data_IF_989045305249
#
_entry.id   IF_989045305249
#
_cell.length_a   1.000
_cell.length_b   1.000
_cell.length_c   1.000
_cell.angle_alpha   90.00
_cell.angle_beta   90.00
_cell.angle_gamma   90.00
#
_symmetry.space_group_name_H-M   'P 1'
#
loop_
_entity.id
_entity.type
_entity.pdbx_description
1 polymer ?
#
# COMPACT_ATOMS: atom_id res chain seq x y z
N UNK A 1 -11.72 29.87 -50.60
CA UNK A 1 -12.56 29.01 -49.87
C UNK A 1 -13.01 28.04 -48.63
N UNK A 2 -13.90 28.54 -48.12
CA UNK A 2 -14.22 28.17 -46.67
C UNK A 2 -14.42 26.52 -46.88
N UNK A 3 -13.23 25.85 -45.99
CA UNK A 3 -13.71 24.42 -45.91
C UNK A 3 -14.77 24.14 -45.12
N UNK A 4 -15.70 23.31 -45.43
CA UNK A 4 -16.51 23.07 -44.22
C UNK A 4 -16.11 22.30 -43.09
N UNK A 5 -16.81 22.46 -41.97
CA UNK A 5 -16.55 22.64 -40.86
C UNK A 5 -16.71 20.51 -40.59
N UNK A 6 -15.54 20.01 -40.33
CA UNK A 6 -15.57 18.53 -40.14
C UNK A 6 -14.46 17.58 -38.97
N UNK A 7 -15.30 16.42 -38.67
CA UNK A 7 -14.65 15.88 -37.06
C UNK A 7 -14.36 14.40 -37.52
N UNK A 8 -13.69 13.53 -37.01
CA UNK A 8 -13.41 12.52 -36.45
C UNK A 8 -14.03 11.75 -35.35
N UNK A 9 -14.97 11.10 -35.04
CA UNK A 9 -15.30 10.85 -33.76
C UNK A 9 -14.82 9.54 -33.07
N UNK A 10 -14.75 9.31 -32.03
CA UNK A 10 -14.50 7.40 -31.69
C UNK A 10 -15.52 7.34 -31.14
N UNK A 11 -15.74 5.52 -31.55
CA UNK A 11 -16.39 4.74 -31.45
C UNK A 11 -17.57 5.08 -30.68
N UNK A 12 -17.52 5.16 -29.48
CA UNK A 12 -17.29 5.32 -27.42
C UNK A 12 -18.51 6.66 -28.03
N UNK A 13 -18.16 7.51 -28.82
CA UNK A 13 -18.97 8.09 -28.99
C UNK A 13 -20.07 8.27 -30.41
N UNK A 14 -20.14 7.65 -31.15
CA UNK A 14 -20.83 7.37 -32.49
C UNK A 14 -21.71 6.51 -31.64
N UNK A 15 -21.32 5.53 -31.22
CA UNK A 15 -22.60 4.58 -30.57
C UNK A 15 -23.51 5.15 -29.26
N UNK A 16 -22.86 6.27 -28.54
CA UNK A 16 -24.05 6.77 -27.90
C UNK A 16 -24.72 7.64 -28.74
N UNK A 17 -24.55 8.63 -29.67
CA UNK A 17 -25.37 9.51 -30.02
C UNK A 17 -26.11 9.20 -31.44
N UNK A 18 -25.21 7.84 -31.41
CA UNK A 18 -25.84 7.52 -33.43
C UNK A 18 -26.18 5.98 -33.19
N UNK A 19 -26.46 4.99 -31.80
CA UNK A 19 -26.90 4.07 -31.86
C UNK A 19 -27.57 3.53 -32.83
N UNK A 20 -26.65 2.21 -33.37
CA UNK A 20 -27.06 1.46 -34.71
C UNK A 20 -27.40 2.08 -36.10
N UNK A 21 -27.03 3.21 -36.30
CA UNK A 21 -26.66 4.29 -37.98
C UNK A 21 -25.75 4.84 -37.68
N UNK A 22 -25.32 4.73 -39.21
CA UNK A 22 -24.20 5.34 -39.45
C UNK A 22 -23.34 6.28 -39.14
N UNK A 23 -22.68 6.82 -38.52
CA UNK A 23 -22.43 8.33 -37.99
C UNK A 23 -21.74 9.32 -38.89
N UNK A 24 -21.50 8.89 -40.41
CA UNK A 24 -20.51 9.58 -41.51
C UNK A 24 -22.01 10.27 -42.13
N UNK A 25 -21.60 11.22 -41.93
CA UNK A 25 -22.06 12.28 -42.80
C UNK A 25 -23.09 12.76 -41.88
N UNK A 26 -23.72 12.83 -40.89
CA UNK A 26 -24.13 13.21 -39.70
C UNK A 26 -23.50 14.94 -39.36
N UNK A 27 -24.42 15.73 -38.79
CA UNK A 27 -24.16 16.72 -38.32
C UNK A 27 -24.03 17.03 -36.77
N UNK A 28 -23.64 17.50 -36.11
CA UNK A 28 -23.48 17.74 -34.50
C UNK A 28 -22.66 19.01 -34.69
N UNK A 29 -22.98 19.48 -32.72
CA UNK A 29 -22.48 21.20 -32.48
C UNK A 29 -21.80 20.13 -31.13
N UNK A 30 -20.87 21.12 -30.89
CA UNK A 30 -20.01 21.29 -29.65
C UNK A 30 -19.41 22.48 -29.03
N UNK A 31 -20.01 22.84 -28.06
CA UNK A 31 -19.97 24.41 -27.33
C UNK A 31 -21.52 24.82 -27.12
N UNK A 32 -22.85 24.47 -27.55
CA UNK A 32 -24.13 24.99 -27.81
C UNK A 32 -24.67 25.45 -28.92
N UNK A 33 -25.97 26.06 -28.31
CA UNK A 33 -26.71 26.60 -29.97
C UNK A 33 -26.05 27.30 -31.16
N UNK A 34 -24.93 28.30 -30.85
CA UNK A 34 -24.27 29.21 -31.40
C UNK A 34 -22.59 28.01 -31.86
N UNK A 35 -22.77 27.25 -31.85
CA UNK A 35 -21.46 26.64 -31.95
C UNK A 35 -21.45 25.96 -33.87
N UNK A 36 -20.45 25.89 -34.08
CA UNK A 36 -20.67 25.91 -35.71
C UNK A 36 -20.95 24.44 -36.07
N UNK A 37 -21.98 23.91 -36.92
CA UNK A 37 -21.87 22.57 -37.50
C UNK A 37 -21.10 21.71 -38.05
N UNK A 38 -20.44 21.05 -36.88
CA UNK A 38 -19.65 19.98 -37.40
C UNK A 38 -20.11 18.39 -38.24
N UNK A 39 -19.42 18.24 -39.32
CA UNK A 39 -19.74 17.31 -40.29
C UNK A 39 -18.82 16.14 -40.03
N UNK A 40 -19.73 14.83 -39.12
CA UNK A 40 -18.58 13.80 -39.12
C UNK A 40 -18.02 13.03 -40.60
N UNK A 41 -16.92 12.75 -40.45
CA UNK A 41 -16.15 12.42 -41.92
C UNK A 41 -15.73 10.79 -41.35
N UNK A 42 -15.56 10.66 -40.62
CA UNK A 42 -14.84 9.24 -39.73
C UNK A 42 -14.68 8.68 -38.62
N UNK A 43 -14.84 7.53 -38.50
CA UNK A 43 -14.96 7.09 -36.88
C UNK A 43 -13.40 6.40 -36.69
N UNK A 44 -12.80 6.71 -35.54
CA UNK A 44 -11.80 6.30 -34.99
C UNK A 44 -11.71 5.42 -33.78
N UNK A 45 -10.80 4.57 -33.72
CA UNK A 45 -10.89 3.87 -32.56
C UNK A 45 -11.09 4.67 -30.61
N UNK A 46 -11.66 4.07 -30.27
CA UNK A 46 -11.70 4.73 -28.83
C UNK A 46 -10.07 4.56 -27.81
N UNK A 47 -9.88 5.99 -27.35
CA UNK A 47 -8.85 5.89 -26.48
C UNK A 47 -9.31 5.82 -25.08
N UNK A 48 -8.55 5.55 -24.16
CA UNK A 48 -8.18 5.12 -22.88
C UNK A 48 -7.88 6.63 -22.22
N UNK A 49 -8.27 7.93 -22.06
CA UNK A 49 -8.15 9.23 -21.19
C UNK A 49 -8.22 8.92 -19.95
N UNK A 50 -9.01 7.87 -19.27
CA UNK A 50 -9.09 8.02 -17.91
C UNK A 50 -8.77 5.88 -17.32
N UNK A 51 -7.43 6.14 -16.90
CA UNK A 51 -6.79 4.31 -17.02
C UNK A 51 -7.83 4.60 -16.03
N UNK A 52 -8.39 4.95 -14.72
CA UNK A 52 -8.68 4.20 -13.66
C UNK A 52 -10.10 3.64 -13.80
N UNK A 53 -11.29 4.32 -14.57
CA UNK A 53 -12.16 4.58 -14.85
C UNK A 53 -12.62 3.07 -16.02
N UNK A 54 -11.44 2.62 -16.98
CA UNK A 54 -11.34 2.27 -18.40
C UNK A 54 -12.56 2.08 -19.18
N UNK A 55 -13.29 3.22 -18.92
CA UNK A 55 -14.14 3.67 -19.67
C UNK A 55 -13.47 4.49 -21.09
N UNK A 56 -14.57 4.23 -22.29
CA UNK A 56 -14.00 5.07 -23.08
C UNK A 56 -14.84 6.15 -22.73
N UNK A 57 -13.87 7.23 -23.17
CA UNK A 57 -14.04 8.99 -23.65
C UNK A 57 -15.14 9.01 -24.51
N UNK A 58 -15.97 9.75 -24.86
CA UNK A 58 -16.60 10.49 -26.49
C UNK A 58 -15.53 11.02 -26.57
N UNK A 59 -14.67 10.98 -27.58
CA UNK A 59 -13.97 12.42 -28.19
C UNK A 59 -14.00 12.49 -29.50
N UNK A 60 -13.91 13.53 -30.19
CA UNK A 60 -14.12 13.94 -31.35
C UNK A 60 -12.65 14.80 -31.39
N UNK A 61 -11.92 14.57 -33.02
CA UNK A 61 -10.58 15.37 -33.40
C UNK A 61 -11.25 15.97 -34.71
N UNK A 62 -10.82 17.27 -34.37
CA UNK A 62 -10.82 18.29 -35.18
C UNK A 62 -9.42 18.43 -36.23
N UNK A 63 -9.45 19.00 -37.36
CA UNK A 63 -8.30 19.54 -38.13
C UNK A 63 -7.75 20.96 -37.30
N UNK A 64 -6.53 20.90 -37.18
CA UNK A 64 -5.97 22.60 -36.61
C UNK A 64 -6.31 23.06 -37.29
N UNK A 65 -6.20 23.16 -38.66
CA UNK A 65 -6.79 24.46 -39.72
C UNK A 65 -7.99 24.88 -39.45
N UNK A 66 -8.76 24.70 -38.55
CA UNK A 66 -10.12 24.45 -38.63
C UNK A 66 -10.76 25.36 -36.98
N UNK A 67 -10.08 24.50 -36.11
CA UNK A 67 -9.50 24.97 -34.71
C UNK A 67 -8.23 25.31 -34.22
N UNK A 68 -7.45 26.37 -34.14
CA UNK A 68 -6.49 26.61 -33.99
C UNK A 68 -6.35 26.46 -32.58
N UNK A 69 -5.46 25.68 -31.85
CA UNK A 69 -5.49 26.09 -30.34
C UNK A 69 -3.89 26.42 -30.08
N UNK A 70 -3.73 27.27 -29.13
CA UNK A 70 -2.34 27.89 -28.86
C UNK A 70 -2.23 27.00 -27.66
N UNK A 71 -2.50 26.42 -27.38
CA UNK A 71 -1.69 25.01 -26.88
C UNK A 71 -1.62 24.46 -27.63
N UNK A 72 -0.65 23.79 -28.29
CA UNK A 72 -0.57 22.59 -29.48
C UNK A 72 0.95 21.69 -28.97
N UNK A 73 1.09 20.35 -28.92
CA UNK A 73 1.88 19.71 -29.42
C UNK A 73 2.33 19.06 -30.32
N UNK A 74 3.03 18.95 -30.69
CA UNK A 74 3.67 18.31 -31.40
C UNK A 74 4.20 16.62 -31.50
N UNK A 75 3.66 15.71 -32.01
CA UNK A 75 3.95 14.77 -31.87
C UNK A 75 4.87 13.72 -33.04
N UNK A 76 5.79 13.39 -33.04
CA UNK A 76 6.85 13.32 -33.69
C UNK A 76 7.17 11.60 -33.70
N UNK A 77 6.72 10.70 -35.34
CA UNK A 77 6.99 9.64 -34.99
C UNK A 77 8.28 9.13 -35.69
N UNK A 78 9.25 8.06 -35.24
CA UNK A 78 10.38 8.07 -35.80
C UNK A 78 10.53 6.87 -35.73
N UNK A 79 11.62 6.26 -36.50
CA UNK A 79 12.29 4.80 -36.84
C UNK A 79 12.99 4.54 -35.94
N UNK A 80 14.15 5.43 -35.46
CA UNK A 80 14.90 4.87 -34.87
C UNK A 80 14.87 5.77 -33.41
N UNK A 81 15.60 5.89 -32.65
CA UNK A 81 15.48 6.68 -30.84
C UNK A 81 15.29 7.84 -30.92
N UNK A 82 14.01 7.97 -30.51
CA UNK A 82 13.52 9.14 -30.23
C UNK A 82 14.15 9.94 -29.66
N UNK A 83 15.04 10.06 -28.53
CA UNK A 83 15.68 10.69 -27.86
C UNK A 83 17.08 11.59 -29.29
N UNK A 84 17.59 10.72 -29.99
CA UNK A 84 18.19 11.47 -30.77
C UNK A 84 17.85 12.41 -31.91
N UNK A 85 16.70 12.60 -32.13
CA UNK A 85 16.12 13.33 -32.80
C UNK A 85 15.27 14.55 -31.99
N UNK A 86 15.62 14.55 -30.90
CA UNK A 86 15.08 15.82 -29.93
C UNK A 86 15.91 17.22 -29.79
N UNK A 87 17.14 16.94 -30.82
CA UNK A 87 17.92 17.98 -31.10
C UNK A 87 17.85 18.62 -32.12
N UNK A 88 17.54 17.51 -33.49
CA UNK A 88 16.84 18.30 -34.68
C UNK A 88 15.52 18.79 -34.57
N UNK A 89 14.59 18.21 -33.94
CA UNK A 89 13.09 18.69 -33.35
C UNK A 89 13.21 20.22 -33.03
N UNK A 90 14.16 20.17 -31.97
CA UNK A 90 14.27 21.57 -31.33
C UNK A 90 15.12 22.76 -32.13
N UNK A 91 16.15 22.16 -33.37
CA UNK A 91 16.54 23.39 -33.95
C UNK A 91 15.46 23.94 -35.14
N UNK A 92 14.71 22.89 -35.61
CA UNK A 92 13.52 23.08 -36.27
C UNK A 92 12.44 24.12 -36.00
N UNK A 93 12.10 23.43 -34.78
CA UNK A 93 11.46 24.80 -34.09
C UNK A 93 12.08 26.53 -34.07
N UNK A 94 13.28 26.28 -34.17
CA UNK A 94 14.50 27.55 -33.59
C UNK A 94 14.25 28.36 -35.12
N UNK A 95 14.28 27.39 -35.72
CA UNK A 95 14.35 28.07 -36.82
C UNK A 95 12.96 28.68 -37.53
N UNK A 96 12.00 28.78 -37.49
CA UNK A 96 10.41 29.35 -37.28
C UNK A 96 10.30 30.07 -36.65
N UNK A 97 10.80 29.99 -34.89
CA UNK A 97 11.34 31.12 -33.56
C UNK A 97 11.48 30.66 -32.84
N UNK A 98 13.11 31.62 -32.80
CA UNK A 98 14.12 31.44 -31.65
C UNK A 98 13.66 32.05 -30.61
N UNK A 99 12.66 32.34 -30.29
CA UNK A 99 11.95 32.88 -29.04
C UNK A 99 11.13 31.74 -28.35
N UNK A 100 10.49 30.51 -29.45
CA UNK A 100 9.87 29.90 -28.87
C UNK A 100 10.56 29.06 -28.01
N UNK A 101 10.11 28.76 -26.46
CA UNK A 101 10.76 27.58 -25.71
C UNK A 101 10.04 26.63 -26.16
N UNK A 102 11.19 25.14 -26.79
CA UNK A 102 10.83 23.78 -27.04
C UNK A 102 10.97 22.90 -25.55
N UNK A 103 9.40 23.31 -24.30
CA UNK A 103 9.63 22.65 -23.75
C UNK A 103 8.99 20.86 -23.70
N UNK A 104 9.25 20.62 -22.69
CA UNK A 104 9.23 19.16 -22.41
C UNK A 104 9.17 18.13 -23.99
N UNK A 105 10.36 18.18 -24.66
CA UNK A 105 10.79 17.18 -25.67
C UNK A 105 10.97 15.76 -24.50
N UNK A 106 10.36 14.87 -24.90
CA UNK A 106 10.26 13.77 -24.03
C UNK A 106 9.87 12.23 -25.33
N UNK A 107 10.55 11.14 -25.09
CA UNK A 107 9.85 10.31 -25.63
C UNK A 107 8.78 10.09 -25.23
N UNK A 108 7.75 9.07 -25.99
CA UNK A 108 6.38 8.63 -25.72
C UNK A 108 6.81 7.42 -24.79
N UNK A 109 7.89 6.79 -24.77
CA UNK A 109 8.12 6.15 -23.55
C UNK A 109 8.39 6.45 -22.08
N UNK A 110 9.36 7.43 -21.96
CA UNK A 110 9.73 8.50 -20.52
C UNK A 110 8.28 8.68 -20.44
N UNK A 111 7.74 9.79 -21.03
CA UNK A 111 6.40 10.13 -20.92
C UNK A 111 5.82 9.30 -19.58
N UNK A 112 5.29 7.83 -20.66
CA UNK A 112 4.26 6.48 -19.95
C UNK A 112 4.93 6.19 -18.42
N UNK A 113 6.45 6.25 -18.61
CA UNK A 113 7.04 5.60 -16.91
C UNK A 113 6.95 6.88 -16.23
N UNK A 114 6.89 7.80 -16.66
CA UNK A 114 6.94 9.32 -15.64
C UNK A 114 5.19 9.21 -15.21
N UNK A 115 4.24 8.51 -15.64
CA UNK A 115 3.15 8.59 -15.34
C UNK A 115 2.89 7.45 -14.63
N UNK A 116 3.79 6.40 -14.94
CA UNK A 116 3.35 5.19 -14.50
C UNK A 116 4.93 4.84 -12.84
N UNK A 117 5.31 5.88 -12.78
CA UNK A 117 6.64 5.73 -11.62
C UNK A 117 5.84 5.71 -9.93
N UNK A 118 4.65 6.60 -10.01
CA UNK A 118 4.03 6.98 -8.78
C UNK A 118 3.35 5.66 -8.30
N UNK A 119 3.11 4.58 -9.00
CA UNK A 119 1.74 3.20 -9.01
C UNK A 119 2.88 2.48 -8.68
N UNK A 120 4.21 2.43 -9.42
CA UNK A 120 5.50 0.89 -9.34
C UNK A 120 6.42 1.58 -7.92
N UNK A 121 5.85 2.86 -7.64
CA UNK A 121 6.52 3.68 -6.31
C UNK A 121 5.39 2.64 -5.10
N UNK A 122 4.56 2.93 -5.39
CA UNK A 122 3.05 2.78 -4.55
C UNK A 122 2.78 1.43 -4.59
N UNK A 123 3.23 0.30 -5.10
CA UNK A 123 2.98 -0.93 -5.04
C UNK A 123 4.15 -1.72 -4.64
N UNK A 124 5.49 -0.98 -5.24
CA UNK A 124 6.34 -1.55 -4.57
C UNK A 124 6.38 -1.43 -2.62
N UNK A 125 6.05 -0.09 -1.93
CA UNK A 125 5.51 0.06 -1.07
C UNK A 125 5.00 -1.35 -0.13
N UNK A 126 3.26 -1.36 -0.88
CA UNK A 126 2.76 -2.44 -0.20
C UNK A 126 3.10 -3.58 -0.37
N UNK A 127 4.15 -3.77 -1.76
CA UNK A 127 5.21 -5.56 -1.66
C UNK A 127 5.54 -5.42 -0.46
N UNK A 128 6.56 -4.52 -0.36
CA UNK A 128 7.65 -4.23 1.41
C UNK A 128 6.78 -5.03 2.15
N UNK A 129 5.50 -4.62 2.71
CA UNK A 129 4.16 -4.17 3.69
C UNK A 129 4.20 -5.81 3.83
N UNK A 130 3.08 -5.84 2.49
CA UNK A 130 2.93 -7.04 2.91
C UNK A 130 3.71 -8.32 3.26
N UNK A 131 4.62 -8.28 2.94
CA UNK A 131 6.14 -8.83 3.13
C UNK A 131 6.20 -9.28 4.59
N UNK A 132 6.55 -7.93 5.08
CA UNK A 132 6.83 -8.09 6.63
C UNK A 132 5.18 -8.29 7.30
N UNK A 133 4.62 -8.01 6.62
CA UNK A 133 2.80 -8.55 7.58
C UNK A 133 3.00 -10.05 7.58
N UNK A 134 3.36 -10.56 6.70
CA UNK A 134 3.33 -11.85 6.01
C UNK A 134 4.37 -12.81 7.56
N UNK A 135 5.76 -12.31 7.28
CA UNK A 135 6.45 -13.03 8.35
C UNK A 135 5.71 -12.57 9.64
N UNK A 136 5.40 -11.25 9.87
CA UNK A 136 4.81 -11.05 11.72
C UNK A 136 3.64 -12.01 11.87
N UNK A 137 2.76 -12.39 10.98
CA UNK A 137 2.00 -13.23 10.75
C UNK A 137 2.43 -14.92 11.16
N UNK A 138 2.84 -14.92 10.54
CA UNK A 138 3.92 -16.30 10.65
C UNK A 138 4.76 -16.10 12.49
N UNK A 139 5.24 -15.49 12.50
CA UNK A 139 5.49 -15.61 13.86
C UNK A 139 4.13 -15.65 14.99
N UNK A 140 3.47 -14.70 15.01
CA UNK A 140 2.14 -14.45 15.92
C UNK A 140 1.50 -16.17 15.72
N UNK A 141 1.61 -16.50 14.72
CA UNK A 141 0.66 -18.09 14.81
C UNK A 141 1.45 -18.87 15.05
N UNK A 142 2.74 -18.93 14.61
CA UNK A 142 4.03 -19.80 15.46
C UNK A 142 3.48 -19.43 16.77
N UNK A 143 4.34 -18.00 17.28
CA UNK A 143 3.63 -18.14 19.19
C UNK A 143 2.46 -18.47 19.76
N UNK A 144 1.05 -18.87 19.31
CA UNK A 144 -0.05 -18.97 19.68
C UNK A 144 -0.24 -20.60 19.80
N UNK A 145 0.14 -20.91 18.61
CA UNK A 145 0.08 -22.85 18.72
C UNK A 145 1.47 -23.41 19.08
N UNK A 146 2.58 -22.88 19.78
CA UNK A 146 3.83 -23.32 20.58
C UNK A 146 3.07 -23.18 21.50
N UNK A 147 2.32 -21.92 22.07
CA UNK A 147 2.10 -21.84 23.27
C UNK A 147 0.85 -22.81 23.76
N UNK A 148 0.01 -23.31 22.95
CA UNK A 148 -1.35 -24.40 23.19
C UNK A 148 -0.85 -25.25 23.45
N UNK A 149 0.27 -25.95 22.55
CA UNK A 149 0.95 -27.29 22.60
C UNK A 149 1.98 -27.34 23.69
N UNK A 150 2.28 -26.68 24.57
CA UNK A 150 3.49 -26.62 25.75
C UNK A 150 2.32 -26.69 27.04
N UNK A 151 0.88 -25.99 26.84
CA UNK A 151 -0.21 -26.28 27.58
C UNK A 151 -0.80 -27.59 27.35
N UNK A 152 -0.57 -28.71 26.38
CA UNK A 152 -0.98 -29.65 26.51
C UNK A 152 -0.08 -30.87 25.87
N UNK A 153 1.39 -30.76 26.73
CA UNK A 153 2.24 -31.63 26.44
C UNK A 153 1.88 -33.25 27.61
N UNK A 154 0.47 -32.84 28.82
CA UNK A 154 0.75 -33.77 29.24
C UNK A 154 -0.27 -34.84 28.49
N UNK A 155 -1.43 -33.93 27.87
CA UNK A 155 -2.02 -34.72 27.39
C UNK A 155 -1.52 -35.62 26.34
N UNK A 156 -0.74 -34.70 25.15
CA UNK A 156 -0.16 -35.78 24.59
C UNK A 156 0.53 -36.77 24.79
N UNK A 157 1.24 -36.50 25.77
CA UNK A 157 2.37 -38.04 27.09
C UNK A 157 1.68 -39.19 26.68
N UNK A 158 0.24 -38.91 27.43
CA UNK A 158 -0.76 -39.46 28.05
C UNK A 158 -1.29 -40.54 26.37
N UNK A 159 -1.69 -39.84 25.61
CA UNK A 159 -2.25 -40.14 24.52
C UNK A 159 -1.22 -41.45 23.58
N UNK A 160 0.18 -40.95 23.27
CA UNK A 160 1.42 -41.49 23.29
C UNK A 160 1.26 -42.83 24.27
N UNK A 161 1.17 -42.86 25.57
CA UNK A 161 1.71 -43.87 26.49
C UNK A 161 0.61 -44.84 26.43
N UNK A 162 -0.51 -44.42 25.81
CA UNK A 162 -1.77 -45.27 24.93
C UNK A 162 -1.76 -45.86 23.85
N UNK A 163 -0.64 -46.02 22.93
CA UNK A 163 -0.27 -46.17 22.13
C UNK A 163 -0.76 -45.44 20.59
N UNK A 164 -1.30 -44.19 20.64
CA UNK A 164 -1.61 -43.30 19.43
C UNK A 164 0.12 -42.76 18.91
N UNK A 165 -0.27 -43.24 17.50
CA UNK A 165 1.07 -42.92 16.69
C UNK A 165 1.40 -41.40 16.75
N UNK A 166 2.54 -40.64 16.10
CA UNK A 166 3.34 -39.59 15.91
C UNK A 166 1.64 -39.08 15.36
N UNK A 167 1.77 -39.90 14.02
CA UNK A 167 0.74 -39.32 12.75
C UNK A 167 -0.74 -38.57 13.58
N UNK A 168 -1.20 -39.56 14.35
CA UNK A 168 -2.28 -39.21 15.06
C UNK A 168 -2.17 -37.67 15.84
N UNK A 169 -1.17 -37.43 16.36
CA UNK A 169 -0.90 -36.20 17.25
C UNK A 169 -0.54 -35.05 16.03
N UNK A 170 -0.25 -35.62 15.02
CA UNK A 170 0.15 -34.31 14.50
C UNK A 170 -0.87 -34.07 13.81
N UNK A 171 -2.19 -35.48 13.15
CA UNK A 171 -3.27 -34.66 12.82
C UNK A 171 -4.29 -34.03 13.19
N UNK A 172 -4.34 -34.04 14.92
CA UNK A 172 -5.10 -33.15 16.24
C UNK A 172 -4.59 -32.14 15.69
N UNK A 173 -3.28 -31.36 16.09
CA UNK A 173 -2.81 -30.57 16.12
C UNK A 173 -2.67 -29.74 14.68
N UNK A 174 -2.27 -30.44 14.24
CA UNK A 174 -2.49 -29.49 12.45
C UNK A 174 -4.14 -29.16 12.29
N UNK A 175 -5.13 -30.08 12.06
CA UNK A 175 -6.43 -30.02 12.11
C UNK A 175 -7.09 -28.90 13.41
N UNK A 176 -6.58 -28.87 14.06
CA UNK A 176 -6.97 -27.61 15.08
C UNK A 176 -6.24 -26.14 14.35
N UNK A 177 -4.86 -26.33 14.18
CA UNK A 177 -4.30 -25.04 13.36
C UNK A 177 -5.03 -24.72 11.97
N UNK A 178 -5.20 -25.82 11.66
CA UNK A 178 -5.66 -25.61 10.04
C UNK A 178 -7.42 -24.85 10.41
N UNK A 179 -8.24 -25.18 11.36
CA UNK A 179 -9.32 -24.50 11.64
C UNK A 179 -9.63 -23.44 12.09
N UNK A 180 -8.30 -22.73 13.07
CA UNK A 180 -8.45 -21.62 13.14
C UNK A 180 -7.80 -20.51 12.12
N UNK A 181 -6.82 -21.11 11.42
CA UNK A 181 -6.44 -20.87 10.36
C UNK A 181 -7.34 -19.70 9.36
N UNK A 182 -8.22 -20.69 8.69
CA UNK A 182 -9.03 -20.90 8.08
C UNK A 182 -10.44 -19.71 8.35
N UNK A 183 -10.70 -19.71 9.46
CA UNK A 183 -11.23 -18.79 10.28
C UNK A 183 -10.93 -17.46 10.31
N UNK A 184 -9.84 -17.62 10.65
CA UNK A 184 -9.14 -16.10 10.24
C UNK A 184 -9.06 -15.48 9.05
N UNK A 185 -8.47 -16.44 8.40
CA UNK A 185 -8.25 -16.33 6.79
C UNK A 185 -9.97 -16.12 6.44
N UNK A 186 -11.00 -16.52 6.36
CA UNK A 186 -12.58 -16.27 5.82
C UNK A 186 -12.90 -14.85 6.36
N UNK A 187 -12.49 -14.34 8.08
CA UNK A 187 -12.92 -13.39 7.89
C UNK A 187 -12.16 -12.57 7.72
N UNK A 188 -10.69 -12.44 7.32
CA UNK A 188 -10.25 -11.59 6.84
C UNK A 188 -10.54 -11.27 5.27
N UNK A 189 -10.52 -11.87 4.96
CA UNK A 189 -10.88 -11.88 3.46
C UNK A 189 -12.19 -11.23 2.96
N UNK A 190 -13.42 -11.35 3.61
CA UNK A 190 -14.69 -10.98 3.42
C UNK A 190 -14.59 -10.01 4.01
N UNK A 191 -13.76 -9.37 5.11
CA UNK A 191 -13.46 -7.31 5.46
C UNK A 191 -13.09 -6.71 4.83
N UNK A 192 -12.01 -7.69 3.53
CA UNK A 192 -10.97 -6.61 2.94
C UNK A 192 -11.71 -6.79 1.54
N UNK A 193 -12.46 -7.79 0.94
CA UNK A 193 -13.47 -7.63 -0.14
C UNK A 193 -14.45 -6.54 0.20
N UNK A 194 -14.84 -6.46 1.39
CA UNK A 194 -16.26 -5.28 1.91
C UNK A 194 -15.65 -4.21 1.82
N UNK A 195 -14.27 -3.76 2.67
CA UNK A 195 -13.54 -2.21 2.44
C UNK A 195 -13.19 -2.31 0.88
N UNK A 196 -12.99 -2.66 0.15
CA UNK A 196 -12.27 -2.94 -1.39
C UNK A 196 -13.88 -2.21 -2.11
N UNK A 197 -14.71 -3.44 -1.60
CA UNK A 197 -16.40 -3.00 -2.53
C UNK A 197 -16.70 -1.62 -1.99
N UNK A 198 -16.73 -1.40 -1.10
CA UNK A 198 -17.35 0.11 -0.19
C UNK A 198 -16.53 1.54 -0.98
N UNK A 199 -15.18 0.99 -0.69
CA UNK A 199 -14.15 1.93 -1.60
C UNK A 199 -14.28 2.11 -2.99
N UNK A 200 -14.82 1.40 -3.99
CA UNK A 200 -15.48 1.19 -5.48
C UNK A 200 -16.50 1.74 -5.46
N UNK A 201 -17.77 1.55 -4.42
CA UNK A 201 -18.56 2.20 -4.52
C UNK A 201 -19.17 3.97 -4.36
N UNK A 202 -17.62 4.36 -3.57
CA UNK A 202 -17.68 6.00 -3.22
C UNK A 202 -17.53 6.09 -4.09
N UNK A 203 -16.18 5.92 -4.66
CA UNK A 203 -15.80 6.23 -6.17
C UNK A 203 -16.27 6.42 -7.52
N UNK A 204 -17.59 5.77 -7.58
CA UNK A 204 -18.68 5.93 -8.20
C UNK A 204 -19.76 6.90 -8.57
N UNK A 205 -19.45 8.34 -8.60
CA UNK A 205 -20.30 9.13 -9.07
C UNK A 205 -20.14 9.70 -10.95
N UNK A 206 -21.56 8.66 -10.94
CA UNK A 206 -21.46 8.75 -12.50
C UNK A 206 -22.18 10.37 -13.46
N UNK A 207 -22.73 11.27 -12.46
CA UNK A 207 -23.27 12.84 -13.02
C UNK A 207 -22.41 13.94 -12.55
N UNK A 208 -21.05 13.86 -12.63
CA UNK A 208 -20.69 15.40 -12.48
C UNK A 208 -20.45 16.00 -13.92
N UNK A 209 -21.11 16.67 -14.73
CA UNK A 209 -20.84 17.44 -15.82
C UNK A 209 -19.38 17.96 -15.90
N UNK A 210 -18.26 18.19 -16.18
CA UNK A 210 -16.53 18.42 -16.37
C UNK A 210 -16.75 19.47 -17.27
N UNK A 211 -17.14 20.55 -16.62
CA UNK A 211 -16.74 21.62 -17.08
C UNK A 211 -15.98 22.54 -15.84
N UNK A 212 -14.93 21.97 -15.84
CA UNK A 212 -13.42 22.99 -15.22
C UNK A 212 -12.80 24.04 -15.07
N UNK A 213 -13.50 25.29 -14.89
CA UNK A 213 -12.76 26.33 -14.57
C UNK A 213 -12.43 26.14 -13.45
N UNK A 214 -11.24 25.39 -12.74
CA UNK A 214 -10.58 25.08 -11.59
C UNK A 214 -9.80 26.53 -11.05
N UNK A 215 -9.88 26.50 -9.50
CA UNK A 215 -9.01 27.73 -9.28
C UNK A 215 -7.43 26.60 -9.25
N UNK A 216 -6.67 27.93 -9.12
CA UNK A 216 -5.06 27.22 -9.08
C UNK A 216 -4.66 26.39 -7.62
N UNK A 217 -5.65 26.97 -6.50
CA UNK A 217 -5.90 25.72 -5.22
C UNK A 217 -6.09 24.88 -5.82
N UNK A 218 -7.40 24.42 -6.76
CA UNK A 218 -7.92 22.86 -6.56
C UNK A 218 -6.73 22.25 -7.73
N UNK A 219 -5.86 22.63 -8.66
CA UNK A 219 -5.18 22.21 -8.71
C UNK A 219 -3.96 21.36 -8.46
N UNK A 220 -3.52 22.31 -7.12
CA UNK A 220 -2.74 21.72 -6.65
C UNK A 220 -3.00 20.23 -5.50
N UNK A 221 -4.60 20.34 -4.86
CA UNK A 221 -4.82 19.31 -4.72
C UNK A 221 -5.13 18.22 -5.25
N UNK A 222 -5.02 18.09 -7.11
CA UNK A 222 -5.19 17.10 -7.63
C UNK A 222 -3.97 16.26 -7.73
N UNK A 223 -2.59 17.32 -8.01
CA UNK A 223 -1.46 16.65 -7.78
C UNK A 223 -1.03 16.04 -6.58
N UNK A 224 -1.60 16.39 -5.51
CA UNK A 224 -1.41 15.70 -3.94
C UNK A 224 -2.08 14.74 -3.73
N UNK A 225 -3.13 14.12 -4.09
CA UNK A 225 -3.93 13.24 -4.22
C UNK A 225 -3.85 11.76 -4.41
N UNK A 226 -2.83 11.42 -5.14
CA UNK A 226 -1.83 10.32 -4.94
C UNK A 226 -1.21 9.96 -3.43
N UNK A 227 -0.44 11.08 -2.98
CA UNK A 227 0.44 11.26 -2.04
C UNK A 227 -0.16 10.80 -0.37
N UNK A 228 -1.70 11.99 -0.66
CA UNK A 228 -2.68 11.72 0.94
C UNK A 228 -3.24 10.02 0.49
N UNK A 229 -3.05 9.55 -0.76
CA UNK A 229 -3.88 8.09 -0.45
C UNK A 229 -2.69 7.33 -0.24
N UNK A 230 -1.61 7.03 -0.50
CA UNK A 230 -0.21 6.51 0.13
C UNK A 230 0.22 6.88 1.10
N UNK A 231 -0.34 7.99 2.00
CA UNK A 231 -0.67 8.13 3.18
C UNK A 231 -1.08 7.51 4.06
N UNK A 232 -2.02 7.76 3.47
CA UNK A 232 -3.32 6.83 4.56
C UNK A 232 -3.13 5.61 4.28
N UNK A 233 -2.89 4.59 3.08
CA UNK A 233 -2.68 3.17 3.27
C UNK A 233 -1.24 3.02 4.03
N UNK A 234 -0.26 3.87 3.89
CA UNK A 234 0.89 3.60 4.98
C UNK A 234 0.58 3.75 6.38
N UNK A 235 -0.86 4.97 7.22
CA UNK A 235 -0.77 4.75 8.20
C UNK A 235 -1.52 3.51 8.79
N UNK A 236 -2.71 2.77 7.73
CA UNK A 236 -3.17 1.94 8.78
C UNK A 236 -2.15 1.05 8.46
N UNK A 237 -1.21 0.56 7.45
CA UNK A 237 -0.31 -0.98 7.76
C UNK A 237 0.95 -0.55 8.32
N UNK A 238 1.11 0.75 8.71
CA UNK A 238 1.84 0.90 10.13
C UNK A 238 1.49 0.86 11.52
N UNK A 239 0.00 0.79 11.28
CA UNK A 239 -1.02 0.30 12.62
C UNK A 239 -0.91 -0.69 13.06
N UNK A 240 -1.64 -1.45 11.89
CA UNK A 240 -1.27 -3.19 11.93
C UNK A 240 -0.11 -3.72 12.43
N UNK A 241 0.76 -3.06 11.61
CA UNK A 241 2.33 -3.29 12.08
C UNK A 241 2.37 -3.34 13.31
N UNK A 242 2.19 -2.48 14.26
CA UNK A 242 2.02 -1.86 15.68
C UNK A 242 1.15 -3.15 16.65
N UNK A 243 0.18 -3.40 16.09
CA UNK A 243 -0.45 -4.30 16.68
C UNK A 243 0.07 -5.62 16.60
N UNK A 244 0.31 -6.40 15.53
CA UNK A 244 1.36 -7.37 15.43
C UNK A 244 2.20 -7.67 16.22
N UNK A 245 3.87 -6.15 16.43
CA UNK A 245 4.56 -6.34 17.08
C UNK A 245 4.04 -6.28 18.68
N UNK A 246 3.16 -5.89 18.95
CA UNK A 246 2.19 -5.66 20.29
C UNK A 246 2.06 -6.89 20.81
N UNK A 247 1.28 -8.26 19.92
CA UNK A 247 1.69 -9.55 19.59
C UNK A 247 2.44 -10.35 20.25
N UNK A 248 3.23 -10.22 18.95
CA UNK A 248 4.73 -10.83 19.26
C UNK A 248 5.73 -10.84 20.05
N UNK A 249 5.49 -9.38 20.89
CA UNK A 249 6.30 -8.75 22.08
C UNK A 249 5.85 -9.54 23.36
N UNK A 250 4.38 -9.60 23.34
CA UNK A 250 3.59 -10.15 24.34
C UNK A 250 3.66 -11.73 24.27
N UNK A 251 3.83 -12.61 23.68
CA UNK A 251 3.90 -14.07 22.80
C UNK A 251 5.11 -13.98 23.63
N UNK A 252 6.42 -13.74 23.35
CA UNK A 252 7.58 -14.21 23.46
C UNK A 252 7.58 -14.08 25.19
N UNK A 253 7.06 -12.41 25.58
CA UNK A 253 7.60 -12.57 27.11
C UNK A 253 6.57 -13.07 27.79
N UNK A 254 5.08 -13.85 27.21
CA UNK A 254 4.35 -14.72 27.85
C UNK A 254 4.91 -16.09 28.05
N UNK A 255 5.27 -16.32 26.95
CA UNK A 255 6.51 -17.44 27.21
C UNK A 255 7.56 -17.84 27.95
N UNK A 256 8.36 -16.91 27.78
CA UNK A 256 9.20 -16.98 28.99
C UNK A 256 8.83 -16.28 29.83
N UNK A 257 8.10 -15.92 30.61
CA UNK A 257 7.55 -16.01 31.73
C UNK A 257 6.84 -17.05 32.34
N UNK A 258 5.71 -18.00 31.87
CA UNK A 258 5.40 -19.24 31.91
C UNK A 258 6.52 -20.71 31.67
N UNK A 259 7.99 -19.90 31.33
CA UNK A 259 8.98 -21.24 31.61
C UNK A 259 9.68 -20.88 32.84
N UNK A 260 9.72 -19.83 33.44
CA UNK A 260 10.35 -19.55 34.47
C UNK A 260 9.24 -19.43 35.66
N UNK A 261 8.15 -19.96 35.88
CA UNK A 261 6.96 -19.47 36.68
C UNK A 261 7.60 -20.33 37.96
N UNK A 262 8.55 -21.26 38.02
CA UNK A 262 9.39 -21.99 38.81
C UNK A 262 9.95 -21.04 39.73
N UNK A 263 10.89 -20.79 38.79
CA UNK A 263 12.22 -19.90 39.48
C UNK A 263 11.43 -18.70 40.33
N UNK A 264 10.52 -17.83 39.81
CA UNK A 264 9.64 -17.13 39.91
C UNK A 264 8.72 -17.16 41.09
N UNK A 265 8.25 -18.24 41.59
CA UNK A 265 7.98 -18.68 42.41
C UNK A 265 9.29 -19.30 43.70
N UNK A 266 9.96 -19.98 43.27
CA UNK A 266 11.35 -20.13 44.50
C UNK A 266 11.34 -18.42 44.98
N UNK A 267 12.01 -17.35 44.32
CA UNK A 267 12.09 -16.10 44.65
C UNK A 267 11.65 -15.55 45.52
N UNK A 268 10.30 -15.56 45.34
CA UNK A 268 8.90 -14.85 45.75
C UNK A 268 9.19 -15.76 47.36
N UNK A 269 9.42 -17.11 47.07
CA UNK A 269 9.16 -17.90 48.41
C UNK A 269 10.15 -17.38 49.90
N UNK A 270 11.12 -17.05 48.45
CA UNK A 270 12.48 -16.30 49.73
C UNK A 270 12.40 -15.08 50.03
N UNK A 271 11.48 -14.39 49.93
CA UNK A 271 11.31 -12.72 49.89
C UNK A 271 11.29 -11.60 49.09
N UNK A 272 11.82 -12.39 47.28
CA UNK A 272 11.71 -11.52 46.75
C UNK A 272 11.03 -10.15 46.63
N UNK A 273 10.52 -8.90 46.44
CA UNK A 273 9.60 -8.24 46.32
C UNK A 273 8.92 -8.34 45.10
N UNK A 274 7.52 -8.03 44.76
CA UNK A 274 7.03 -7.49 43.32
C UNK A 274 7.92 -6.58 42.69
N UNK A 275 8.72 -5.59 43.24
CA UNK A 275 9.43 -4.79 42.30
C UNK A 275 10.50 -5.58 41.74
N UNK A 276 11.22 -6.88 42.38
CA UNK A 276 12.24 -6.83 42.42
C UNK A 276 11.72 -7.88 40.88
N UNK A 277 11.06 -8.83 40.90
CA UNK A 277 10.22 -9.65 39.86
C UNK A 277 10.10 -8.89 38.76
N UNK A 278 9.15 -7.52 38.63
CA UNK A 278 9.00 -6.79 37.69
C UNK A 278 10.24 -6.22 36.80
N UNK A 279 11.55 -5.68 37.60
CA UNK A 279 13.14 -4.98 37.18
C UNK A 279 13.51 -6.14 36.47
N UNK A 280 13.63 -6.99 36.84
CA UNK A 280 14.29 -8.41 36.08
C UNK A 280 13.64 -8.70 34.85
N UNK A 281 11.91 -8.86 34.75
CA UNK A 281 11.53 -9.08 33.71
C UNK A 281 11.43 -7.98 32.78
N UNK A 282 11.21 -6.72 33.53
CA UNK A 282 11.57 -5.55 32.26
C UNK A 282 12.78 -5.50 32.07
N UNK A 283 13.35 -5.67 32.30
CA UNK A 283 14.99 -5.22 32.15
C UNK A 283 15.49 -6.33 30.91
N UNK A 284 15.00 -7.49 30.92
CA UNK A 284 14.89 -8.60 29.98
C UNK A 284 14.41 -8.01 28.82
N UNK A 285 12.97 -7.44 28.59
CA UNK A 285 11.94 -6.61 27.80
C UNK A 285 13.00 -5.42 27.36
N UNK A 286 13.42 -4.81 27.64
CA UNK A 286 14.28 -3.81 27.52
C UNK A 286 15.27 -4.02 26.42
N UNK A 287 16.12 -5.34 27.34
CA UNK A 287 17.70 -5.75 26.26
C UNK A 287 16.63 -6.37 24.94
N UNK A 288 15.70 -6.71 25.09
CA UNK A 288 15.49 -7.38 23.41
C UNK A 288 15.37 -6.55 22.71
N UNK A 289 14.30 -5.60 23.03
CA UNK A 289 13.47 -4.11 22.73
C UNK A 289 14.56 -3.82 22.16
N UNK A 290 16.11 -3.11 22.90
CA UNK A 290 16.79 -2.67 22.56
C UNK A 290 17.91 -2.95 21.31
N UNK A 291 18.22 -4.49 21.59
CA UNK A 291 18.54 -5.29 20.23
C UNK A 291 17.58 -5.03 18.74
N UNK A 292 16.64 -4.96 18.60
CA UNK A 292 15.48 -5.00 18.16
C UNK A 292 15.57 -3.67 17.89
N UNK A 293 15.67 -2.58 18.48
CA UNK A 293 15.49 -1.25 17.65
C UNK A 293 16.66 -0.64 16.86
N UNK A 294 17.69 -1.27 17.41
CA UNK A 294 19.46 -1.04 17.28
C UNK A 294 19.37 -1.63 15.89
N UNK A 295 18.88 -3.28 15.67
CA UNK A 295 19.14 -3.46 14.57
C UNK A 295 18.16 -2.85 13.07
N UNK A 296 16.96 -2.88 13.69
CA UNK A 296 15.78 -1.89 12.89
C UNK A 296 15.90 -0.46 12.31
N UNK A 297 16.74 0.34 13.28
CA UNK A 297 17.31 1.00 13.20
C UNK A 297 18.02 1.24 12.03
N UNK A 298 19.28 0.26 12.43
CA UNK A 298 20.58 0.40 11.50
C UNK A 298 20.28 0.10 9.64
N UNK A 299 18.69 -0.95 9.69
CA UNK A 299 18.27 -1.33 8.79
C UNK A 299 17.29 -0.73 8.03
N UNK A 300 16.73 0.40 8.68
CA UNK A 300 15.64 1.46 8.03
C UNK A 300 16.92 2.57 7.67
N UNK A 301 18.04 2.81 8.25
CA UNK A 301 18.75 4.03 8.15
C UNK A 301 19.41 3.71 6.69
N UNK A 302 20.11 2.37 6.27
CA UNK A 302 20.43 1.44 5.24
C UNK A 302 19.12 1.93 4.18
N UNK A 303 18.14 1.34 4.24
CA UNK A 303 17.21 1.47 3.16
C UNK A 303 17.07 2.99 2.97
N UNK A 304 17.04 3.75 3.80
CA UNK A 304 16.46 5.34 3.50
C UNK A 304 18.20 5.78 2.96
N UNK A 305 19.15 5.35 3.01
CA UNK A 305 20.32 5.93 2.07
C UNK A 305 20.08 5.38 0.72
N UNK A 306 20.04 4.33 1.02
CA UNK A 306 20.27 3.68 -0.56
C UNK A 306 18.54 4.18 -1.59
N UNK A 307 17.73 4.29 -0.96
CA UNK A 307 16.49 4.85 -1.45
C UNK A 307 16.85 6.56 -1.95
N UNK A 308 17.32 7.37 -1.02
CA UNK A 308 18.00 8.55 -1.47
C UNK A 308 18.58 8.45 -2.07
N UNK A 309 19.27 7.64 -2.22
CA UNK A 309 20.65 7.28 -3.69
C UNK A 309 20.00 7.15 -4.69
N UNK A 310 18.86 6.30 -5.11
CA UNK A 310 17.70 5.95 -6.48
C UNK A 310 17.06 7.47 -6.81
N UNK A 311 17.04 8.53 -5.64
CA UNK A 311 16.28 9.47 -5.33
C UNK A 311 16.70 10.62 -5.73
N UNK A 312 18.48 10.46 -6.66
CA UNK A 312 19.55 11.66 -6.65
C UNK A 312 19.52 12.39 -5.76
N UNK A 313 19.46 12.10 -4.48
CA UNK A 313 20.15 13.05 -3.62
C UNK A 313 18.99 14.23 -2.53
N UNK A 314 17.75 13.92 -3.62
CA UNK A 314 16.77 14.78 -3.15
C UNK A 314 15.82 15.00 -2.48
N UNK A 315 16.26 14.09 -1.27
CA UNK A 315 15.18 13.90 -0.13
C UNK A 315 16.18 13.99 0.99
N UNK A 316 15.82 14.82 2.07
CA UNK A 316 16.69 14.81 2.65
C UNK A 316 16.16 13.96 4.47
N UNK A 317 16.85 13.57 4.63
CA UNK A 317 16.84 12.50 5.81
C UNK A 317 16.25 13.35 7.25
N UNK A 318 15.09 12.98 7.74
CA UNK A 318 14.05 13.20 8.71
C UNK A 318 14.97 12.76 10.17
N UNK A 319 15.61 13.37 10.66
CA UNK A 319 16.00 12.61 12.26
C UNK A 319 14.70 12.83 13.31
N UNK A 320 13.96 13.47 13.16
CA UNK A 320 12.45 13.82 13.97
C UNK A 320 11.50 13.06 13.82
N UNK A 321 11.64 12.06 12.59
CA UNK A 321 10.68 11.26 11.94
C UNK A 321 10.92 9.83 12.62
N UNK A 322 12.43 9.46 12.47
CA UNK A 322 12.78 8.57 13.03
C UNK A 322 12.91 8.36 14.48
N UNK A 323 13.10 9.41 15.35
CA UNK A 323 13.31 9.38 16.53
C UNK A 323 11.65 9.21 17.01
N UNK A 324 10.84 9.68 16.51
CA UNK A 324 9.56 9.72 16.77
C UNK A 324 8.84 7.97 17.02
N UNK A 325 9.70 7.70 15.34
CA UNK A 325 8.69 6.56 15.30
C UNK A 325 9.77 5.21 16.39
N UNK A 326 11.13 5.60 16.47
CA UNK A 326 12.08 4.88 17.26
C UNK A 326 11.26 4.44 19.27
N UNK A 327 10.75 5.87 19.28
CA UNK A 327 10.20 6.12 20.77
C UNK A 327 8.72 5.43 20.80
N UNK A 328 7.91 5.10 20.04
CA UNK A 328 6.60 5.05 19.84
C UNK A 328 6.60 3.38 19.70
N UNK A 329 7.81 2.52 19.09
CA UNK A 329 8.06 1.26 19.23
C UNK A 329 8.75 0.74 20.51
N UNK A 330 9.43 1.70 20.98
CA UNK A 330 9.94 1.10 22.56
C UNK A 330 8.71 1.36 23.67
N UNK A 331 8.40 2.21 23.28
CA UNK A 331 7.03 2.51 24.35
C UNK A 331 5.55 1.16 24.17
N UNK A 332 5.57 0.96 22.80
CA UNK A 332 4.80 0.15 22.65
C UNK A 332 5.05 -1.58 23.03
N UNK A 333 6.42 -1.66 22.96
CA UNK A 333 7.62 -2.93 23.17
C UNK A 333 7.03 -2.66 24.92
N UNK A 334 7.42 -2.02 25.73
CA UNK A 334 7.27 -2.11 27.02
C UNK A 334 5.68 -2.08 27.50
N UNK A 335 4.79 -1.77 26.93
CA UNK A 335 3.45 -1.67 27.08
C UNK A 335 2.82 -2.98 27.18
N UNK A 336 3.37 -3.67 26.12
CA UNK A 336 2.83 -5.23 25.91
C UNK A 336 3.72 -6.17 26.72
N UNK A 337 5.09 -6.15 27.33
CA UNK A 337 6.18 -6.49 27.91
C UNK A 337 5.04 -6.26 29.60
N UNK A 338 4.43 -5.31 29.90
CA UNK A 338 3.88 -4.90 31.08
C UNK A 338 3.21 -5.73 31.90
N UNK A 339 2.01 -6.13 31.07
CA UNK A 339 0.72 -7.10 31.03
C UNK A 339 1.59 -8.54 31.44
N UNK A 340 2.31 -9.49 30.37
CA UNK A 340 2.36 -10.58 31.38
C UNK A 340 3.80 -10.60 32.61
N UNK A 341 4.55 -9.08 32.69
CA UNK A 341 5.34 -9.01 33.70
C UNK A 341 4.59 -8.82 35.00
N UNK A 342 3.42 -8.69 34.61
CA UNK A 342 2.09 -7.95 36.06
C UNK A 342 1.68 -9.66 36.37
N UNK A 343 1.38 -10.17 35.14
CA UNK A 343 0.82 -11.55 35.28
C UNK A 343 1.34 -12.14 36.20
N UNK A 344 2.55 -12.29 36.18
CA UNK A 344 4.05 -13.09 36.82
C UNK A 344 3.95 -13.01 38.61
N UNK A 345 3.42 -12.00 39.33
CA UNK A 345 3.35 -10.89 40.08
C UNK A 345 1.69 -12.32 40.99
N UNK A 346 0.95 -12.65 40.31
CA UNK A 346 0.06 -13.48 40.68
C UNK A 346 0.10 -14.56 40.74
N UNK A 347 1.38 -15.25 40.86
CA UNK A 347 1.37 -16.73 40.90
C UNK A 347 1.30 -16.67 42.50
N UNK A 348 0.90 -17.66 42.85
CA UNK A 348 0.74 -17.88 44.27
C UNK A 348 1.88 -18.97 44.59
N UNK A 349 3.01 -18.66 45.51
CA UNK A 349 4.14 -19.83 45.65
C UNK A 349 3.53 -20.95 46.51
N UNK A 350 2.80 -20.78 46.80
CA UNK A 350 1.68 -22.20 47.96
C UNK A 350 1.00 -23.15 46.90
N UNK A 351 0.78 -22.73 45.42
CA UNK A 351 0.18 -23.14 44.79
C UNK A 351 1.17 -23.99 43.97
N UNK A 352 2.21 -23.30 43.78
CA UNK A 352 3.21 -23.72 42.53
C UNK A 352 4.32 -25.02 42.99
N UNK A 353 4.18 -24.63 44.43
CA UNK A 353 5.06 -26.26 45.21
C UNK A 353 4.63 -27.66 45.64
N UNK A 354 3.20 -26.67 45.27
CA UNK A 354 2.20 -28.02 45.38
C UNK A 354 1.86 -29.24 44.20
N UNK A 355 2.12 -28.36 43.12
CA UNK A 355 2.31 -28.78 41.75
C UNK A 355 3.28 -30.01 41.55
N UNK A 356 4.76 -30.52 42.20
CA UNK A 356 4.67 -31.60 42.01
C UNK A 356 4.78 -32.68 42.78
#
# INVERSE_FOLDING_TARGET
>A
MEARPVAVVSRSLADRYWPGRDPIGRRFRLGGEDAPSLTVVGVSGDIIQHWAARKNSPTCYRPYTQDPSRDIGFALRTAGDPESMAAAARLAIAAVDPYQPAYQVRSMRDSISVSTIGLQYAAGIMAVCAALALVLAISGVYGVMSYRVSLRTLEIGVRVALGASAGDVLRLTMGQALRLTGVGLALGGALGLAAAKGLAIAAVDPYQPAYQVRSMRDSISVSTIGLQYAAGIMAVCAALALVLAISGVYGVMSYRVSLRTLEIGVRVALGASAGDVLRLTMGQALRLTGVGLALGGALGLAAAKALSAVLLGRVPFDAATFATATAALAATALVAAYVPARRALAVDPARVLRSE
#
